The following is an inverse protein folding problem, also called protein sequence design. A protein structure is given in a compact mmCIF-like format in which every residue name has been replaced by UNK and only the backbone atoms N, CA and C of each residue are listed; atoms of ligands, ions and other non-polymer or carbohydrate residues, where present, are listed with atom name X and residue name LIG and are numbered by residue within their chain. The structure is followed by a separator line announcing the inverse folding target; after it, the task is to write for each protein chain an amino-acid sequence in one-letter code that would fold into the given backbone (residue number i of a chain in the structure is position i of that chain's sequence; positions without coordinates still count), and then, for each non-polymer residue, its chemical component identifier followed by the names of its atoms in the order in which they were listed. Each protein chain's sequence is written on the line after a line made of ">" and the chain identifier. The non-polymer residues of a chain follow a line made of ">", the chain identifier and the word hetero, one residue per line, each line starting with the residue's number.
data_IF_946374122681
#
_entry.id   IF_946374122681
#
_cell.length_a   1.000
_cell.length_b   1.000
_cell.length_c   1.000
_cell.angle_alpha   90.00
_cell.angle_beta   90.00
_cell.angle_gamma   90.00
#
_symmetry.space_group_name_H-M   'P 1'
#
loop_
_entity.id
_entity.type
_entity.pdbx_description
1 polymer ?
#
# COMPACT_ATOMS: atom_id res chain seq x y z
N UNK A 1 -0.64 -6.15 -1.93
CA UNK A 1 -2.84 -5.37 -1.84
C UNK A 1 -2.89 -4.61 -3.00
N UNK A 2 -4.07 -4.62 -3.03
CA UNK A 2 -4.51 -3.20 -4.19
C UNK A 2 -4.61 -2.30 -2.96
N UNK A 3 -4.11 -0.93 -3.06
CA UNK A 3 -4.49 0.25 -1.81
C UNK A 3 -5.18 1.33 -2.65
N UNK A 4 -6.24 1.77 -2.25
CA UNK A 4 -7.25 2.71 -2.74
C UNK A 4 -7.05 3.97 -1.38
N UNK A 5 -6.76 5.08 -2.28
CA UNK A 5 -6.83 6.41 -1.64
C UNK A 5 -7.88 7.59 -2.67
N UNK A 6 -7.97 8.46 -2.08
CA UNK A 6 -8.84 9.72 -2.30
C UNK A 6 -8.22 10.96 -2.48
N UNK A 7 -8.20 11.77 -3.81
CA UNK A 7 -7.37 12.58 -4.52
C UNK A 7 -8.60 13.48 -4.58
N UNK A 8 -9.17 14.61 -4.57
CA UNK A 8 -9.51 15.22 -5.21
C UNK A 8 -11.31 14.92 -4.83
N UNK A 9 -11.91 14.85 -4.21
CA UNK A 9 -12.94 13.91 -3.41
C UNK A 9 -12.89 12.34 -4.47
N UNK A 10 -11.91 12.31 -5.88
CA UNK A 10 -12.06 11.03 -6.32
C UNK A 10 -11.35 9.62 -6.34
N UNK A 11 -11.72 8.67 -5.52
CA UNK A 11 -11.08 7.42 -5.66
C UNK A 11 -9.99 7.15 -6.64
N UNK A 12 -8.96 6.26 -6.34
CA UNK A 12 -7.99 6.01 -6.99
C UNK A 12 -7.17 4.51 -6.52
N UNK A 13 -7.32 3.39 -7.19
CA UNK A 13 -6.42 2.18 -6.99
C UNK A 13 -5.39 1.86 -7.60
N UNK A 14 -4.35 1.30 -6.51
CA UNK A 14 -3.39 0.39 -7.21
C UNK A 14 -2.79 -0.72 -6.69
N UNK A 15 -1.84 -1.35 -7.16
CA UNK A 15 -1.39 -2.47 -6.10
C UNK A 15 -0.01 -2.10 -5.65
N UNK A 16 0.01 -2.46 -4.64
CA UNK A 16 1.60 -2.26 -3.67
C UNK A 16 1.89 -3.25 -2.75
N UNK A 17 3.15 -3.39 -2.81
CA UNK A 17 3.45 -4.66 -1.90
C UNK A 17 3.54 -4.51 -0.55
N UNK A 18 2.62 -5.13 0.33
CA UNK A 18 2.76 -4.98 1.57
C UNK A 18 4.30 -5.81 2.09
N UNK A 19 4.73 -5.27 3.09
CA UNK A 19 5.93 -5.63 3.56
C UNK A 19 6.02 -6.14 4.82
N UNK A 20 4.72 -5.83 5.90
CA UNK A 20 5.25 -5.61 6.91
C UNK A 20 3.47 -5.87 7.41
N UNK A 21 3.09 -6.76 8.18
CA UNK A 21 1.84 -6.49 9.46
C UNK A 21 2.57 -6.83 10.91
N UNK A 22 2.38 -5.17 11.64
CA UNK A 22 2.51 -5.17 12.52
C UNK A 22 1.49 -4.61 13.62
N UNK A 23 1.70 -5.85 14.72
CA UNK A 23 0.12 -5.14 15.83
C UNK A 23 -1.49 -5.14 14.91
N UNK A 24 -1.23 -4.10 15.14
CA UNK A 24 -2.79 -3.66 14.22
C UNK A 24 -2.32 -2.68 12.94
N UNK A 25 -1.45 -3.01 12.31
CA UNK A 25 -1.22 -2.20 11.47
C UNK A 25 -0.78 -2.43 9.99
N UNK A 26 -0.60 -2.15 8.56
CA UNK A 26 -0.04 -2.23 7.46
C UNK A 26 0.87 -1.74 7.37
N UNK A 27 2.23 -2.46 6.59
CA UNK A 27 3.35 -1.01 6.17
C UNK A 27 3.83 -1.63 5.05
N UNK A 28 3.48 -0.35 4.53
CA UNK A 28 4.44 -0.98 2.83
C UNK A 28 5.33 0.20 2.78
N UNK A 29 6.37 0.83 1.41
CA UNK A 29 6.99 1.46 0.98
C UNK A 29 6.61 2.24 -0.44
N UNK A 30 7.00 3.60 -0.12
CA UNK A 30 6.65 4.36 -1.37
C UNK A 30 7.81 5.38 -1.61
N UNK A 31 7.54 6.07 -2.68
CA UNK A 31 8.03 7.46 -3.27
C UNK A 31 6.70 8.74 -2.56
N UNK A 32 6.66 9.56 -1.11
CA UNK A 32 6.34 10.26 -1.02
C UNK A 32 5.53 11.48 -1.59
N UNK A 33 6.38 11.40 -3.12
CA UNK A 33 5.97 12.76 -3.93
C UNK A 33 4.60 11.66 -5.12
N UNK A 34 4.90 10.61 -4.59
CA UNK A 34 3.96 10.03 -6.10
C UNK A 34 2.28 10.15 -5.83
N UNK A 35 1.68 9.84 -6.37
CA UNK A 35 -0.12 10.21 -6.20
C UNK A 35 -0.35 9.73 -5.56
N UNK A 36 -0.09 8.34 -4.90
CA UNK A 36 -0.64 7.98 -3.77
C UNK A 36 -0.50 8.38 -2.71
N UNK A 37 1.31 9.18 -2.26
CA UNK A 37 1.72 9.68 -1.47
C UNK A 37 1.36 11.12 -1.38
N UNK A 38 0.76 12.03 -2.23
CA UNK A 38 0.19 13.15 -2.07
C UNK A 38 -0.81 12.95 -1.45
N UNK A 39 -1.69 11.78 -1.68
CA UNK A 39 -3.30 11.56 -2.03
C UNK A 39 -3.37 11.53 -0.33
N UNK A 40 -2.57 10.68 0.43
CA UNK A 40 -2.40 10.39 1.64
C UNK A 40 -2.52 11.25 2.50
N UNK A 41 -0.89 12.14 2.05
CA UNK A 41 -0.71 13.69 2.92
C UNK A 41 -2.20 14.37 2.62
N UNK A 42 -2.68 14.06 1.99
CA UNK A 42 -4.01 15.49 1.95
C UNK A 42 -5.10 14.29 2.59
N UNK A 43 -5.30 13.13 2.51
CA UNK A 43 -6.61 12.75 3.21
C UNK A 43 -5.99 11.76 3.42
N UNK A 44 -5.59 10.97 4.88
CA UNK A 44 -5.19 9.86 5.59
C UNK A 44 -6.24 8.85 5.38
N UNK A 45 -7.32 8.67 5.14
CA UNK A 45 -8.15 7.52 4.70
C UNK A 45 -8.12 6.81 3.72
N UNK A 46 -7.58 5.72 4.05
CA UNK A 46 -7.00 4.86 3.09
C UNK A 46 -8.20 3.48 3.11
N UNK A 47 -8.11 2.42 1.85
CA UNK A 47 -8.62 1.07 1.93
C UNK A 47 -7.99 0.16 1.64
N UNK A 48 -7.32 -0.98 2.10
CA UNK A 48 -6.21 -1.74 1.31
C UNK A 48 -7.18 -3.28 1.33
N UNK A 49 -7.13 -3.60 0.18
CA UNK A 49 -7.75 -5.22 -0.03
C UNK A 49 -6.71 -6.10 -0.82
N UNK A 50 -7.28 -7.31 -0.30
CA UNK A 50 -6.27 -8.77 -0.79
C UNK A 50 -7.53 -9.45 -1.16
N UNK A 51 -7.56 -10.31 -2.38
CA UNK A 51 -8.18 -11.01 -2.88
C UNK A 51 -7.83 -12.15 -3.58
N UNK A 52 -7.88 -13.58 -2.77
CA UNK A 52 -7.31 -14.87 -3.96
C UNK A 52 -8.87 -15.75 -4.14
N UNK A 53 -8.40 -15.32 -5.65
CA UNK A 53 -9.57 -16.13 -6.62
C UNK A 53 -10.01 -17.66 -6.74
N UNK A 54 -8.69 -18.41 -6.03
CA UNK A 54 -9.15 -20.09 -6.01
C UNK A 54 -9.78 -20.07 -4.44
N UNK A 55 -10.06 -19.61 -3.53
CA UNK A 55 -10.46 -20.04 -2.21
C UNK A 55 -11.54 -18.90 -2.07
N UNK A 56 -11.86 -18.05 -3.04
CA UNK A 56 -13.06 -17.39 -2.89
C UNK A 56 -12.87 -16.63 -1.86
N UNK A 57 -11.99 -15.89 -1.49
CA UNK A 57 -11.54 -15.09 -0.04
C UNK A 57 -10.90 -13.67 -0.32
N UNK A 58 -11.76 -12.68 0.23
CA UNK A 58 -11.74 -11.40 0.07
C UNK A 58 -11.26 -10.38 1.88
N UNK A 59 -9.98 -10.35 1.76
CA UNK A 59 -10.24 -9.01 3.23
C UNK A 59 -9.77 -7.85 2.86
N UNK A 60 -10.97 -7.01 3.14
CA UNK A 60 -10.70 -5.55 3.42
C UNK A 60 -10.08 -4.99 4.49
N UNK A 61 -9.19 -4.11 4.09
CA UNK A 61 -8.59 -3.55 5.90
C UNK A 61 -9.13 -1.36 5.62
N UNK A 62 -9.81 -1.06 6.30
CA UNK A 62 -9.86 0.62 6.28
C UNK A 62 -9.28 0.75 7.22
N UNK A 63 -8.59 2.45 7.07
CA UNK A 63 -7.46 2.66 8.75
C UNK A 63 -7.27 4.21 7.79
N UNK A 64 -5.95 4.83 9.18
CA UNK A 64 -5.53 6.10 9.04
C UNK A 64 -4.03 5.63 8.06
N UNK A 65 -3.65 6.07 6.71
CA UNK A 65 -2.48 6.03 6.66
C UNK A 65 -1.46 7.33 7.40
N UNK A 66 -0.70 7.08 7.96
CA UNK A 66 0.66 7.50 8.30
C UNK A 66 1.97 7.57 7.61
N UNK A 67 2.82 8.42 7.81
CA UNK A 67 4.84 8.03 7.21
C UNK A 67 5.08 7.56 9.09
N UNK A 68 5.95 6.25 8.43
CA UNK A 68 6.58 5.90 9.09
C UNK A 68 7.59 6.54 10.04
N UNK A 69 8.43 6.59 11.24
CA UNK A 69 9.66 7.08 11.30
C UNK A 69 10.36 6.82 10.57
N UNK A 70 11.95 7.80 10.47
CA UNK A 70 12.60 8.04 9.59
C UNK A 70 13.58 6.79 9.77
N UNK A 71 14.30 6.18 10.99
CA UNK A 71 15.26 5.30 11.18
C UNK A 71 14.48 4.08 10.88
N UNK A 72 13.40 4.18 11.13
CA UNK A 72 12.64 2.35 10.51
C UNK A 72 12.64 2.30 8.90
N UNK A 73 12.78 3.57 8.40
CA UNK A 73 12.52 3.86 6.90
C UNK A 73 14.05 3.77 6.04
N UNK A 74 14.70 4.19 7.00
CA UNK A 74 16.27 4.33 7.01
C UNK A 74 16.82 3.06 6.79
N UNK A 75 16.55 2.20 8.14
CA UNK A 75 17.00 0.37 8.23
C UNK A 75 16.08 0.04 7.33
N UNK A 76 14.91 -0.02 7.05
CA UNK A 76 14.30 -1.13 5.50
C UNK A 76 15.39 -0.49 4.21
N UNK A 77 15.16 1.07 3.95
CA UNK A 77 15.99 1.36 2.77
C UNK A 77 17.31 0.83 2.30
N UNK A 78 18.07 0.54 3.48
CA UNK A 78 19.41 0.26 4.03
C UNK A 78 19.25 -1.57 3.30
N UNK A 79 18.69 -2.42 4.38
CA UNK A 79 18.23 -3.65 4.08
C UNK A 79 18.16 -4.07 2.27
N UNK A 80 17.61 -3.19 1.52
CA UNK A 80 17.13 -3.26 0.33
C UNK A 80 18.63 -3.58 -0.82
N UNK A 81 17.81 -4.41 -1.66
CA UNK A 81 19.11 -4.57 -2.94
C UNK A 81 19.66 -3.42 -3.06
N UNK A 82 21.44 -3.32 -3.53
CA UNK A 82 21.78 -2.00 -3.96
C UNK A 82 20.77 -1.34 -5.37
N UNK A 83 20.82 -2.39 -6.16
CA UNK A 83 19.83 -1.76 -7.58
C UNK A 83 18.54 -1.01 -7.23
N UNK A 84 17.49 -1.59 -6.26
CA UNK A 84 16.24 -1.17 -5.53
C UNK A 84 16.73 0.01 -5.08
N UNK A 85 17.62 0.09 -4.27
CA UNK A 85 18.01 1.33 -3.96
C UNK A 85 18.30 2.70 -5.12
N UNK A 86 19.08 2.16 -5.52
CA UNK A 86 19.57 3.19 -6.81
C UNK A 86 17.99 3.23 -7.78
N UNK A 87 17.33 2.54 -8.31
CA UNK A 87 16.07 2.59 -8.94
C UNK A 87 15.17 3.80 -8.02
N UNK A 88 14.82 3.65 -6.47
CA UNK A 88 14.62 4.55 -5.56
C UNK A 88 14.64 5.76 -5.76
N UNK A 89 15.93 6.09 -5.99
CA UNK A 89 16.71 6.98 -5.70
C UNK A 89 16.55 8.01 -7.47
N UNK A 90 16.13 7.52 -8.35
CA UNK A 90 16.26 8.01 -9.83
C UNK A 90 14.69 7.92 -10.16
N UNK A 91 13.75 7.02 -10.12
CA UNK A 91 12.73 7.26 -9.89
C UNK A 91 11.93 8.29 -9.30
N UNK A 92 11.44 9.37 -10.30
CA UNK A 92 10.36 10.19 -9.95
C UNK A 92 8.95 9.41 -10.14
N UNK A 93 8.63 9.11 -8.96
CA UNK A 93 7.86 7.69 -9.13
C UNK A 93 6.05 9.16 -9.44
N UNK A 94 5.18 8.76 -10.33
CA UNK A 94 4.00 9.11 -10.78
C UNK A 94 4.34 10.43 -11.61
N UNK A 95 5.75 10.90 -12.18
CA UNK A 95 6.14 12.07 -12.88
C UNK A 95 5.86 11.41 -14.30
N UNK A 96 5.71 12.06 -15.31
CA UNK A 96 5.63 12.28 -16.53
C UNK A 96 7.14 12.42 -16.87
N UNK A 97 7.63 10.96 -17.84
CA UNK A 97 9.04 11.04 -18.33
C UNK A 97 8.99 11.12 -19.67
N UNK A 98 9.78 11.53 -20.46
CA UNK A 98 9.73 11.67 -21.79
C UNK A 98 10.49 10.51 -22.79
N UNK A 99 11.11 9.66 -22.13
CA UNK A 99 11.40 8.06 -22.63
C UNK A 99 11.94 7.11 -21.30
N UNK A 100 11.69 6.02 -21.62
CA UNK A 100 12.20 5.19 -20.85
C UNK A 100 13.79 4.71 -20.55
N UNK A 101 14.26 5.30 -22.09
CA UNK A 101 15.69 5.15 -22.04
C UNK A 101 16.19 6.31 -21.13
N UNK A 102 15.65 7.13 -21.22
CA UNK A 102 16.66 8.53 -20.27
C UNK A 102 16.22 8.21 -18.51
N UNK A 103 15.29 7.68 -18.10
CA UNK A 103 15.39 7.10 -17.10
C UNK A 103 16.12 5.74 -16.95
N UNK A 104 16.69 4.64 -17.95
CA UNK A 104 17.37 3.68 -18.11
C UNK A 104 18.77 4.27 -17.68
N UNK A 105 19.32 5.33 -18.42
CA UNK A 105 20.83 6.36 -18.71
C UNK A 105 20.79 6.61 -16.99
N UNK A 106 19.40 7.53 -16.64
CA UNK A 106 20.01 8.05 -15.53
C UNK A 106 20.32 7.04 -14.26
N UNK A 107 19.92 5.66 -14.27
CA UNK A 107 20.25 4.54 -13.56
C UNK A 107 20.89 4.11 -13.60
N UNK A 108 21.36 3.77 -14.71
CA UNK A 108 22.97 2.82 -15.23
C UNK A 108 24.56 3.62 -14.91
N UNK A 109 23.82 5.08 -15.15
CA UNK A 109 24.62 6.22 -14.46
C UNK A 109 25.16 6.27 -13.10
N UNK A 110 24.05 6.22 -12.36
CA UNK A 110 24.15 6.37 -10.85
C UNK A 110 24.98 5.24 -10.19
N UNK A 111 24.42 3.94 -10.96
CA UNK A 111 25.21 2.68 -10.56
C UNK A 111 26.78 2.72 -11.01
N UNK A 112 27.09 3.39 -12.14
CA UNK A 112 28.59 3.37 -12.57
C UNK A 112 29.08 4.01 -11.54
N UNK A 113 28.96 5.04 -11.07
CA UNK A 113 29.17 6.07 -10.29
C UNK A 113 29.30 5.95 -8.95
N UNK A 114 28.89 5.01 -8.65
CA UNK A 114 28.31 4.62 -6.98
C UNK A 114 28.58 3.34 -6.71
N UNK A 115 29.72 2.82 -7.70
CA UNK A 115 29.94 1.29 -7.08
C UNK A 115 30.17 0.48 -5.92
N UNK A 116 31.14 1.21 -5.40
CA UNK A 116 31.44 1.15 -3.65
C UNK A 116 30.66 1.86 -2.72
N UNK A 117 29.74 2.84 -3.18
CA UNK A 117 28.93 3.50 -2.00
C UNK A 117 27.89 3.00 -1.20
N UNK A 118 27.65 3.35 -0.20
CA UNK A 118 26.00 3.19 0.53
C UNK A 118 25.61 4.39 -0.01
N UNK A 119 23.93 3.72 -0.73
CA UNK A 119 22.78 4.73 -0.51
C UNK A 119 22.31 5.58 0.42
N UNK A 120 22.54 6.24 0.43
CA UNK A 120 21.17 7.32 1.45
C UNK A 120 19.78 7.19 1.13
N UNK A 121 19.47 7.00 1.93
CA UNK A 121 17.19 7.48 1.36
C UNK A 121 16.89 8.59 1.42
N UNK A 122 16.65 8.81 -0.08
CA UNK A 122 15.71 10.08 -0.31
C UNK A 122 14.90 10.61 0.44
N UNK A 123 14.96 11.91 1.38
CA UNK A 123 13.71 11.97 2.06
C UNK A 123 12.66 12.17 1.34
N UNK A 124 12.24 12.03 0.39
CA UNK A 124 10.58 11.82 -0.37
C UNK A 124 10.47 10.18 -0.43
N UNK A 125 11.41 9.41 0.22
CA UNK A 125 10.47 8.36 -0.45
C UNK A 125 10.99 7.35 1.69
N UNK A 126 9.99 6.69 1.65
CA UNK A 126 9.69 5.45 2.83
C UNK A 126 8.54 4.68 3.27
N UNK A 127 8.43 4.62 4.72
CA UNK A 127 7.47 3.11 4.81
C UNK A 127 5.99 4.60 5.19
N UNK A 128 5.22 3.53 4.87
CA UNK A 128 3.45 4.27 5.03
C UNK A 128 3.20 3.37 6.09
N UNK A 129 2.34 3.73 7.20
CA UNK A 129 1.57 2.55 8.04
C UNK A 129 0.42 3.08 7.80
N UNK A 130 -0.41 1.94 8.05
CA UNK A 130 -2.17 2.44 7.56
C UNK A 130 -2.48 1.38 9.39
N UNK A 131 -2.53 2.54 10.17
CA UNK A 131 -3.78 1.74 11.26
C UNK A 131 -5.13 1.32 11.10
N UNK A 132 -5.30 0.18 11.52
CA UNK A 132 -5.99 -0.70 11.10
C UNK A 132 -7.69 -0.21 11.91
N UNK A 133 -8.67 0.13 11.37
CA UNK A 133 -9.90 0.92 12.09
C UNK A 133 -11.01 -0.38 11.51
N UNK A 134 -11.10 -0.50 10.70
CA UNK A 134 -12.03 -1.92 9.96
C UNK A 134 -11.42 -3.23 9.36
N UNK A 135 -11.73 -4.38 9.19
CA UNK A 135 -11.28 -5.19 8.73
C UNK A 135 -12.81 -5.84 8.41
N UNK A 136 -13.02 -6.11 7.13
CA UNK A 136 -13.71 -6.79 6.32
C UNK A 136 -13.09 -8.15 5.85
N UNK A 137 -13.60 -9.58 6.58
CA UNK A 137 -13.77 -10.90 6.03
C UNK A 137 -15.04 -10.83 5.24
N UNK A 138 -14.35 -11.50 3.97
CA UNK A 138 -15.73 -12.28 3.00
C UNK A 138 -14.73 -13.74 2.38
N UNK A 139 -15.88 -14.70 2.29
CA UNK A 139 -15.71 -15.55 1.86
C UNK A 139 -17.26 -16.34 0.73
N UNK A 140 -17.02 -16.42 -0.22
CA UNK A 140 -17.70 -17.01 -1.26
C UNK A 140 -18.36 -18.11 -0.84
N UNK A 141 -19.56 -18.26 -1.39
CA UNK A 141 -20.25 -19.80 -0.83
C UNK A 141 -21.25 -19.83 -1.85
N UNK A 142 -21.64 -21.22 -2.12
CA UNK A 142 -22.85 -21.45 -2.83
C UNK A 142 -24.30 -20.80 -2.77
N UNK A 143 -24.84 -20.79 -4.06
CA UNK A 143 -26.35 -19.69 -3.74
C UNK A 143 -26.32 -18.66 -3.30
N UNK A 144 -24.62 -18.01 -3.18
CA UNK A 144 -24.83 -16.70 -2.67
C UNK A 144 -24.79 -16.18 -1.72
N UNK A 145 -25.12 -17.08 -1.07
CA UNK A 145 -25.26 -16.84 0.41
C UNK A 145 -23.75 -16.56 1.14
N UNK A 146 -23.07 -15.27 0.29
CA UNK A 146 -21.30 -15.02 1.01
C UNK A 146 -21.74 -15.13 2.55
N UNK A 147 -20.50 -15.30 3.35
CA UNK A 147 -19.93 -15.19 4.69
C UNK A 147 -19.57 -13.40 4.42
N UNK A 148 -19.54 -12.77 5.28
CA UNK A 148 -19.05 -11.35 5.56
C UNK A 148 -19.21 -10.96 6.84
N UNK A 149 -17.98 -10.30 7.26
CA UNK A 149 -17.91 -10.97 8.78
C UNK A 149 -16.75 -9.36 8.87
N UNK A 150 -17.58 -8.43 9.51
CA UNK A 150 -17.02 -6.82 9.64
C UNK A 150 -16.51 -6.75 11.30
N UNK A 151 -15.20 -6.67 11.29
CA UNK A 151 -14.54 -6.47 13.12
C UNK A 151 -14.03 -4.89 12.99
N UNK A 152 -14.89 -4.37 13.85
CA UNK A 152 -14.59 -2.62 14.29
C UNK A 152 -13.65 -2.34 15.31
N UNK A 153 -12.63 -1.59 14.86
CA UNK A 153 -11.70 -1.39 16.37
C UNK A 153 -12.05 -0.60 17.04
N UNK A 154 -12.62 -0.54 18.02
CA UNK A 154 -13.08 0.48 18.67
C UNK A 154 -13.17 0.39 20.36
N UNK A 155 -11.87 1.18 20.58
CA UNK A 155 -10.65 1.10 21.61
C UNK A 155 -9.53 0.19 22.22
N UNK A 156 -9.52 -0.28 21.33
CA UNK A 156 -8.34 -1.50 21.09
C UNK A 156 -9.32 -2.48 20.70
N UNK A 157 -10.40 -3.01 21.12
CA UNK A 157 -11.64 -4.06 21.16
C UNK A 157 -12.07 -4.39 19.25
N UNK A 158 -12.07 -5.50 19.07
CA UNK A 158 -12.93 -5.92 18.04
C UNK A 158 -14.21 -6.22 18.46
N UNK A 159 -15.23 -5.64 17.63
CA UNK A 159 -16.25 -5.74 17.58
C UNK A 159 -16.52 -6.43 16.08
N UNK A 160 -17.25 -7.68 16.56
CA UNK A 160 -17.41 -8.25 15.43
C UNK A 160 -18.86 -8.42 14.74
N UNK A 161 -19.05 -7.84 13.72
CA UNK A 161 -20.71 -7.75 13.10
C UNK A 161 -20.86 -8.78 11.94
N UNK A 162 -21.71 -9.22 11.68
CA UNK A 162 -22.20 -10.37 10.81
C UNK A 162 -23.37 -9.81 10.03
N UNK A 163 -22.59 -9.34 8.95
CA UNK A 163 -23.53 -8.37 7.64
C UNK A 163 -24.06 -9.54 6.62
N UNK A 164 -25.57 -9.49 6.23
CA UNK A 164 -26.04 -9.73 5.66
C UNK A 164 -25.63 -9.70 3.85
N UNK A 165 -25.62 -10.81 3.18
CA UNK A 165 -25.36 -11.11 1.87
C UNK A 165 -26.01 -9.95 0.77
N UNK A 166 -25.15 -9.20 0.53
CA UNK A 166 -25.92 -8.35 -0.72
C UNK A 166 -27.06 -8.77 -1.48
N UNK A 167 -27.89 -8.17 -2.21
CA UNK A 167 -29.21 -8.77 -2.63
C UNK A 167 -28.44 -8.45 -4.50
N UNK A 168 -27.70 -8.05 -4.59
CA UNK A 168 -27.27 -7.91 -6.09
C UNK A 168 -25.83 -8.66 -6.50
N UNK A 169 -25.77 -9.48 -4.80
CA UNK A 169 -24.60 -10.70 -5.95
C UNK A 169 -25.64 -11.95 -6.34
N UNK A 170 -27.00 -11.51 -6.82
CA UNK A 170 -27.82 -12.11 -6.95
C UNK A 170 -28.10 -12.22 -8.79
N UNK A 171 -27.51 -11.70 -9.46
CA UNK A 171 -27.54 -11.79 -10.77
C UNK A 171 -26.63 -12.32 -11.79
N UNK A 172 -26.88 -14.16 -12.12
CA UNK A 172 -27.02 -14.97 -13.21
C UNK A 172 -26.97 -15.95 -12.91
#
# INVERSE_FOLDING_TARGET
>A
MTLSTVENNAPSSRVVLLKEIKDRSLVFFTNYDSNKGRAISDNPNVCASFFWPPLERQVIFKGIAKKTDNDYSDTYFSSRPYKSQAAAIVSKQSDVIYSYEELTDRYNKLLNENKDSIFKRPSNWGGIEINIQEIEFWQGRENRLHNRVVCRLIKGICCLLYTSPSPRDNGR
#
